data_IF_148703277176
#
_entry.id   IF_148703277176
#
_cell.length_a   1.000
_cell.length_b   1.000
_cell.length_c   1.000
_cell.angle_alpha   90.00
_cell.angle_beta   90.00
_cell.angle_gamma   90.00
#
_symmetry.space_group_name_H-M   'P 1'
#
loop_
_entity.id
_entity.type
_entity.pdbx_description
1 polymer ?
#
# COMPACT_ATOMS: atom_id res chain seq x y z
N UNK A 1 -12.63 -39.87 -3.87
CA UNK A 1 -13.44 -40.11 -4.63
C UNK A 1 -14.71 -38.97 -4.14
N UNK A 2 -15.31 -38.60 -5.65
CA UNK A 2 -16.68 -37.72 -5.26
C UNK A 2 -16.04 -36.27 -5.01
N UNK A 3 -17.27 -35.56 -6.03
CA UNK A 3 -16.22 -34.11 -6.51
C UNK A 3 -17.66 -32.83 -6.38
N UNK A 4 -16.38 -31.68 -6.64
CA UNK A 4 -16.83 -30.76 -7.33
C UNK A 4 -18.23 -29.80 -6.87
N UNK A 5 -18.34 -28.37 -7.05
CA UNK A 5 -19.26 -27.29 -7.31
C UNK A 5 -18.25 -26.16 -7.92
N UNK A 6 -18.63 -25.78 -9.13
CA UNK A 6 -18.23 -24.75 -9.65
C UNK A 6 -19.16 -23.29 -9.51
N UNK A 7 -18.63 -21.97 -9.67
CA UNK A 7 -20.15 -21.53 -9.60
C UNK A 7 -19.85 -20.05 -10.56
N UNK A 8 -20.33 -20.11 -12.02
CA UNK A 8 -20.04 -19.12 -13.40
C UNK A 8 -20.83 -18.14 -12.99
N UNK A 9 -19.88 -17.11 -14.32
CA UNK A 9 -20.47 -15.90 -14.68
C UNK A 9 -21.52 -15.65 -15.14
N UNK A 10 -22.44 -14.54 -14.44
CA UNK A 10 -23.74 -14.19 -15.12
C UNK A 10 -23.56 -12.38 -15.29
N UNK A 11 -23.48 -12.25 -16.52
CA UNK A 11 -23.57 -11.18 -17.34
C UNK A 11 -24.96 -10.78 -17.30
N UNK A 12 -25.15 -9.11 -16.77
CA UNK A 12 -26.17 -8.47 -17.72
C UNK A 12 -26.13 -7.63 -18.35
N UNK A 13 -27.84 -8.49 -19.11
CA UNK A 13 -27.99 -7.94 -20.23
C UNK A 13 -29.52 -7.01 -20.11
N UNK A 14 -28.70 -5.44 -20.98
CA UNK A 14 -30.21 -4.35 -21.11
C UNK A 14 -31.53 -5.02 -21.74
N UNK A 15 -32.19 -4.50 -21.43
CA UNK A 15 -33.84 -4.53 -21.72
C UNK A 15 -34.59 -2.90 -21.86
N UNK A 16 -34.96 -2.41 -22.80
CA UNK A 16 -35.59 -1.72 -22.59
C UNK A 16 -37.03 -1.83 -23.24
N UNK A 17 -37.91 -1.39 -22.53
CA UNK A 17 -39.61 -0.54 -23.31
C UNK A 17 -40.39 -0.64 -22.35
N UNK A 18 -41.65 0.19 -23.08
CA UNK A 18 -41.93 1.54 -23.55
C UNK A 18 -42.64 2.36 -22.83
N UNK A 19 -43.20 3.55 -23.70
CA UNK A 19 -44.39 4.15 -23.48
C UNK A 19 -45.33 3.86 -23.37
N UNK A 20 -46.52 4.56 -22.26
CA UNK A 20 -48.14 4.72 -22.70
C UNK A 20 -48.63 5.57 -22.34
N UNK A 21 -49.27 6.48 -23.31
CA UNK A 21 -50.58 7.53 -23.17
C UNK A 21 -51.62 7.13 -22.99
N UNK A 22 -52.46 7.64 -21.66
CA UNK A 22 -53.13 9.53 -23.03
C UNK A 22 -53.89 9.88 -21.36
N UNK A 23 -53.77 11.41 -21.53
CA UNK A 23 -55.02 12.32 -21.67
C UNK A 23 -56.40 12.31 -20.57
N UNK A 24 -55.82 13.36 -19.75
CA UNK A 24 -57.27 14.01 -19.59
C UNK A 24 -57.06 15.60 -19.45
N UNK A 25 -57.48 16.24 -20.70
CA UNK A 25 -57.41 18.26 -20.58
C UNK A 25 -58.61 18.71 -19.44
N UNK A 26 -58.22 19.93 -18.53
CA UNK A 26 -59.12 20.78 -18.47
C UNK A 26 -57.57 21.62 -17.93
N UNK A 27 -57.84 22.93 -18.45
CA UNK A 27 -57.30 24.14 -18.50
C UNK A 27 -57.81 24.55 -17.20
N UNK A 28 -57.87 25.01 -16.49
CA UNK A 28 -57.90 26.30 -15.56
C UNK A 28 -57.06 27.19 -14.85
N UNK A 29 -57.09 28.61 -15.44
CA UNK A 29 -56.30 29.66 -14.95
C UNK A 29 -55.97 30.28 -14.06
N UNK A 30 -54.58 30.70 -13.91
CA UNK A 30 -53.89 31.55 -13.02
C UNK A 30 -54.49 32.80 -12.60
N UNK A 31 -54.65 32.98 -11.78
CA UNK A 31 -53.52 34.06 -11.32
C UNK A 31 -52.73 34.36 -9.94
N UNK A 32 -51.74 34.72 -10.03
CA UNK A 32 -50.97 35.15 -9.20
C UNK A 32 -50.75 36.55 -8.53
N UNK A 33 -51.01 37.17 -7.35
CA UNK A 33 -49.78 36.88 -6.62
C UNK A 33 -49.38 37.01 -5.19
N UNK A 34 -48.31 36.66 -4.72
CA UNK A 34 -47.78 37.65 -3.32
C UNK A 34 -47.78 36.59 -2.14
N UNK A 35 -46.40 35.97 -2.16
CA UNK A 35 -46.05 35.40 -0.91
C UNK A 35 -44.38 35.24 -0.56
N UNK A 36 -43.54 36.24 -0.62
CA UNK A 36 -42.19 36.39 -0.08
C UNK A 36 -42.15 35.57 0.84
N UNK A 37 -41.65 34.99 2.07
CA UNK A 37 -41.57 34.40 3.22
C UNK A 37 -40.01 34.15 3.01
N UNK A 38 -39.13 35.29 2.89
CA UNK A 38 -37.29 34.84 3.19
C UNK A 38 -37.00 33.99 4.24
N UNK A 39 -36.51 32.49 3.84
CA UNK A 39 -36.15 31.91 4.75
C UNK A 39 -34.51 32.75 5.39
N UNK A 40 -35.02 32.98 6.41
CA UNK A 40 -33.72 33.41 6.87
C UNK A 40 -33.06 32.14 7.72
N UNK A 41 -31.74 31.65 6.83
CA UNK A 41 -30.97 30.54 7.19
C UNK A 41 -30.13 31.18 8.71
N UNK A 42 -30.71 30.48 10.20
CA UNK A 42 -29.79 30.52 10.84
C UNK A 42 -28.39 29.83 10.55
N UNK A 43 -26.85 30.81 11.34
CA UNK A 43 -26.15 29.91 11.32
C UNK A 43 -25.51 28.83 11.68
N UNK A 44 -25.06 27.56 10.67
CA UNK A 44 -24.60 26.30 11.28
C UNK A 44 -23.24 26.74 12.08
N UNK A 45 -23.93 27.21 13.66
CA UNK A 45 -22.77 27.02 14.60
C UNK A 45 -21.59 25.65 14.41
N UNK A 46 -20.02 26.05 13.87
CA UNK A 46 -19.23 25.30 13.50
C UNK A 46 -19.07 24.45 14.73
N UNK A 47 -19.37 23.49 15.49
CA UNK A 47 -18.33 23.25 16.30
C UNK A 47 -17.26 23.18 15.95
N UNK A 48 -15.97 23.23 15.79
CA UNK A 48 -14.22 23.34 16.41
C UNK A 48 -14.63 22.47 17.66
N UNK A 49 -14.33 20.82 16.93
CA UNK A 49 -14.10 19.67 17.88
C UNK A 49 -12.80 19.65 18.12
N UNK A 50 -12.03 20.10 19.75
CA UNK A 50 -11.15 20.87 20.17
C UNK A 50 -10.60 19.04 20.39
N UNK A 51 -9.31 19.43 19.75
CA UNK A 51 -8.66 17.59 19.43
C UNK A 51 -8.13 17.55 20.46
N UNK A 52 -8.73 16.28 21.37
CA UNK A 52 -8.10 16.20 22.63
C UNK A 52 -6.54 15.78 22.73
N UNK A 53 -5.73 16.24 23.74
CA UNK A 53 -4.18 16.02 24.14
C UNK A 53 -4.10 15.26 23.98
N UNK A 54 -3.22 15.00 23.15
CA UNK A 54 -2.19 13.94 22.56
C UNK A 54 -0.86 13.73 22.55
N UNK A 55 -0.18 12.98 23.69
CA UNK A 55 0.96 12.63 24.35
C UNK A 55 1.70 11.54 23.64
N UNK A 56 2.66 12.13 23.10
CA UNK A 56 3.52 11.14 22.20
C UNK A 56 4.62 10.16 22.90
N UNK A 57 4.30 9.02 22.70
CA UNK A 57 4.68 7.85 23.43
C UNK A 57 6.23 7.58 23.50
N UNK A 58 6.95 7.88 22.17
CA UNK A 58 8.63 8.16 22.20
C UNK A 58 8.46 8.88 20.94
N UNK A 59 9.99 9.76 20.34
CA UNK A 59 10.45 10.29 19.67
C UNK A 59 10.93 9.39 18.28
N UNK A 60 10.85 8.00 18.47
CA UNK A 60 11.38 7.58 17.03
C UNK A 60 10.06 6.77 16.82
N UNK A 61 10.10 6.78 15.30
CA UNK A 61 8.60 5.88 14.67
C UNK A 61 8.36 4.89 14.32
N UNK A 62 7.88 4.33 14.45
CA UNK A 62 7.06 2.56 14.21
C UNK A 62 7.15 2.25 13.20
N UNK A 63 7.15 1.18 12.96
CA UNK A 63 6.57 1.07 11.82
C UNK A 63 5.16 -0.50 11.50
N UNK A 64 4.62 -0.46 10.68
CA UNK A 64 3.41 -1.12 10.45
C UNK A 64 2.62 -1.22 9.59
N UNK A 65 1.71 -2.36 9.46
CA UNK A 65 0.71 -2.75 8.21
C UNK A 65 -0.49 -2.43 8.62
N UNK A 66 -1.04 -1.51 7.52
CA UNK A 66 -2.55 -1.14 7.77
C UNK A 66 -3.68 -1.92 7.53
N UNK A 67 -3.86 -2.66 8.20
CA UNK A 67 -5.07 -3.99 8.12
C UNK A 67 -6.59 -3.56 8.08
N UNK A 68 -6.73 -2.35 8.22
CA UNK A 68 -8.20 -1.81 7.85
C UNK A 68 -7.89 -0.21 7.56
N UNK A 69 -8.85 -0.03 6.23
CA UNK A 69 -8.67 1.09 6.21
C UNK A 69 -9.84 1.99 5.15
N UNK A 70 -10.42 2.67 5.47
CA UNK A 70 -11.86 3.60 5.33
C UNK A 70 -11.81 4.77 4.51
N UNK A 71 -10.56 5.09 3.92
CA UNK A 71 -10.49 6.09 2.83
C UNK A 71 -9.94 7.59 3.76
N UNK A 72 -10.79 7.22 5.07
CA UNK A 72 -10.33 8.63 6.07
C UNK A 72 -9.90 8.28 7.33
N UNK A 73 -10.02 7.42 7.88
CA UNK A 73 -9.75 6.23 9.09
C UNK A 73 -8.93 5.03 8.68
N UNK A 74 -8.14 4.14 9.57
CA UNK A 74 -8.63 2.98 9.71
C UNK A 74 -7.18 2.87 10.69
N UNK A 75 -7.17 1.61 11.06
CA UNK A 75 -6.05 0.65 12.01
C UNK A 75 -4.63 0.24 11.79
N UNK A 76 -3.63 0.53 12.02
CA UNK A 76 -2.64 0.03 12.01
C UNK A 76 -2.29 -1.16 12.94
N UNK A 77 -1.70 -1.97 12.57
CA UNK A 77 -0.85 -3.17 13.28
C UNK A 77 0.54 -3.01 13.30
N UNK A 78 1.31 -2.60 14.51
CA UNK A 78 2.88 -2.43 14.84
C UNK A 78 3.54 -3.81 14.37
N UNK A 79 4.51 -3.66 13.81
CA UNK A 79 5.71 -4.84 13.88
C UNK A 79 6.59 -5.08 15.04
N UNK A 80 6.12 -3.90 15.84
CA UNK A 80 7.11 -3.83 17.09
C UNK A 80 6.20 -3.55 17.78
N UNK A 81 6.22 -4.36 19.18
CA UNK A 81 5.16 -4.32 20.35
C UNK A 81 5.28 -3.13 21.37
N UNK A 82 4.24 -2.67 21.07
CA UNK A 82 4.45 -1.09 22.44
C UNK A 82 4.00 -1.88 23.60
N UNK A 83 4.65 -1.18 24.59
CA UNK A 83 4.67 -0.78 25.66
C UNK A 83 4.47 0.15 26.53
N UNK A 84 2.55 0.11 26.77
CA UNK A 84 2.13 0.88 27.18
C UNK A 84 0.74 0.51 27.75
N UNK A 85 0.02 1.37 28.84
CA UNK A 85 -0.86 0.81 29.19
C UNK A 85 -2.55 0.84 28.20
N UNK A 86 -2.38 1.94 27.90
CA UNK A 86 -3.17 1.82 26.44
C UNK A 86 -3.24 1.03 25.40
N UNK A 87 -2.10 0.25 25.43
CA UNK A 87 -1.97 -1.06 24.79
C UNK A 87 -2.67 -2.18 24.31
N UNK A 88 -3.67 -2.54 25.56
CA UNK A 88 -5.05 -3.26 25.80
C UNK A 88 -6.15 -2.75 25.12
N UNK A 89 -6.38 -1.70 24.86
CA UNK A 89 -7.45 -1.26 24.29
C UNK A 89 -6.87 -1.44 22.38
N UNK A 90 -8.38 -1.76 21.71
CA UNK A 90 -8.14 -1.62 20.50
C UNK A 90 -7.74 -2.98 19.55
N UNK A 91 -7.04 -4.01 20.38
CA UNK A 91 -6.48 -4.87 20.57
C UNK A 91 -4.87 -4.62 20.46
N UNK A 92 -4.41 -3.20 20.82
CA UNK A 92 -3.29 -3.02 20.00
C UNK A 92 -2.93 -2.43 19.01
N UNK A 93 -3.87 -2.03 17.87
CA UNK A 93 -4.15 -1.23 16.73
C UNK A 93 -4.00 0.22 17.14
N UNK A 94 -3.03 0.81 16.05
CA UNK A 94 -2.97 2.03 16.09
C UNK A 94 -3.71 2.88 15.54
N UNK A 95 -4.76 3.79 15.96
CA UNK A 95 -5.99 4.13 14.93
C UNK A 95 -4.65 5.38 14.24
N UNK A 96 -5.48 4.93 12.36
CA UNK A 96 -5.02 6.24 12.11
C UNK A 96 -6.22 7.39 11.39
N UNK A 97 -5.67 8.30 11.13
CA UNK A 97 -6.90 9.37 10.69
C UNK A 97 -5.91 10.06 9.41
N UNK A 98 -7.07 10.39 8.41
CA UNK A 98 -6.46 11.10 7.12
C UNK A 98 -5.64 12.34 7.45
N UNK A 99 -5.94 13.54 8.44
CA UNK A 99 -5.29 14.66 8.77
C UNK A 99 -3.96 14.27 9.24
N UNK A 100 -3.88 12.63 10.03
CA UNK A 100 -2.17 12.63 10.16
C UNK A 100 -1.52 12.00 9.29
N UNK A 101 -1.85 11.68 8.04
CA UNK A 101 -1.43 11.31 7.19
C UNK A 101 -0.30 12.77 6.79
N UNK A 102 0.92 12.44 6.73
CA UNK A 102 2.29 13.55 5.96
C UNK A 102 1.74 13.89 4.29
N UNK A 103 1.61 15.13 4.23
CA UNK A 103 1.72 15.22 2.35
C UNK A 103 2.73 14.49 1.81
N UNK A 104 2.34 13.72 0.94
CA UNK A 104 3.24 13.05 -0.01
C UNK A 104 3.58 13.94 -1.20
N UNK A 105 4.28 14.65 -1.82
CA UNK A 105 4.98 15.27 -2.69
C UNK A 105 4.27 14.02 -4.22
N UNK A 106 3.66 15.04 -4.75
CA UNK A 106 2.58 15.09 -6.21
C UNK A 106 2.75 13.76 -6.72
N UNK A 107 3.43 12.65 -6.05
CA UNK A 107 2.80 10.76 -6.60
C UNK A 107 1.73 10.46 -5.33
N UNK A 108 0.67 10.70 -6.02
CA UNK A 108 -0.18 10.21 -5.19
C UNK A 108 -0.36 8.95 -4.18
N UNK A 109 0.50 8.78 -3.50
CA UNK A 109 0.76 7.94 -2.29
C UNK A 109 -0.57 8.22 -1.40
N UNK A 110 -1.65 6.97 -1.92
CA UNK A 110 -2.67 6.70 -1.05
C UNK A 110 -1.96 5.57 0.16
N UNK A 111 -2.85 5.78 1.58
CA UNK A 111 -2.97 4.53 2.41
C UNK A 111 -4.50 3.60 2.03
N UNK A 112 -3.83 2.45 1.69
CA UNK A 112 -5.03 1.67 1.17
C UNK A 112 -4.36 0.25 2.66
N UNK A 113 -5.08 -0.84 2.62
CA UNK A 113 -5.13 -1.97 3.24
C UNK A 113 -4.03 -2.27 2.90
N UNK A 114 -3.32 -3.63 3.80
CA UNK A 114 -2.19 -3.96 2.84
C UNK A 114 -0.65 -3.08 2.97
N UNK A 115 -0.95 -1.55 3.26
CA UNK A 115 0.41 -0.92 3.06
C UNK A 115 1.29 -0.77 4.15
N UNK A 116 2.27 -0.35 3.80
CA UNK A 116 3.60 -0.39 4.94
C UNK A 116 3.74 0.99 5.27
N UNK A 117 3.39 1.39 6.62
CA UNK A 117 3.87 3.27 6.92
C UNK A 117 4.45 2.78 8.00
N UNK A 118 5.38 4.38 8.33
CA UNK A 118 6.06 4.56 9.39
C UNK A 118 5.31 5.78 10.02
N UNK A 119 5.17 5.46 11.28
CA UNK A 119 4.54 7.00 12.06
C UNK A 119 4.94 7.31 13.68
N UNK A 120 4.79 8.56 14.26
CA UNK A 120 4.76 8.74 15.73
C UNK A 120 3.85 8.22 16.14
N UNK A 121 3.51 7.04 17.74
CA UNK A 121 2.52 7.02 18.02
C UNK A 121 2.42 7.76 19.52
N UNK A 122 0.51 8.47 19.28
CA UNK A 122 0.36 9.48 20.27
C UNK A 122 -0.39 8.07 21.21
N UNK A 123 -0.50 9.36 22.12
CA UNK A 123 -1.53 8.70 23.55
C UNK A 123 -2.70 9.34 23.83
N UNK A 124 -4.19 9.59 23.47
CA UNK A 124 -5.04 10.12 24.15
C UNK A 124 -6.26 9.55 24.78
N UNK A 125 -7.50 10.04 25.05
CA UNK A 125 -8.64 9.55 26.09
C UNK A 125 -9.12 8.29 25.31
N UNK A 126 -9.13 7.56 23.82
CA UNK A 126 -9.60 6.81 23.25
C UNK A 126 -8.62 5.84 22.83
N UNK A 127 -7.35 5.76 23.12
CA UNK A 127 -6.31 5.22 22.75
C UNK A 127 -4.98 5.90 22.12
N UNK A 128 -4.30 4.44 21.38
CA UNK A 128 -3.27 5.13 20.73
C UNK A 128 -3.44 5.21 19.45
N UNK A 129 -3.00 6.49 18.84
CA UNK A 129 -3.05 6.78 17.33
C UNK A 129 -1.95 6.86 16.49
N UNK A 130 -1.65 7.39 15.60
CA UNK A 130 -0.68 7.90 14.75
C UNK A 130 -0.61 8.81 14.56
N UNK A 131 0.46 9.46 14.39
CA UNK A 131 1.00 10.59 14.14
C UNK A 131 1.77 11.39 12.84
N UNK A 132 1.67 11.97 11.88
CA UNK A 132 3.18 12.32 10.62
C UNK A 132 3.30 11.52 10.13
N UNK A 133 1.91 9.85 9.91
CA UNK A 133 1.91 9.20 9.07
C UNK A 133 2.72 8.60 7.71
N UNK A 134 3.72 8.36 7.11
CA UNK A 134 5.17 8.26 5.83
C UNK A 134 4.04 6.62 5.34
N UNK A 135 3.58 6.90 4.59
CA UNK A 135 3.66 5.39 4.04
C UNK A 135 5.15 4.99 3.00
N UNK A 136 5.29 3.88 2.49
CA UNK A 136 6.54 3.11 2.13
C UNK A 136 6.30 2.74 0.90
N UNK A 137 7.34 3.05 0.00
CA UNK A 137 7.36 2.64 -1.36
C UNK A 137 8.03 1.27 -0.90
N UNK A 138 7.29 0.52 -2.20
CA UNK A 138 7.58 -1.09 -2.01
C UNK A 138 8.24 -1.15 -3.63
N UNK A 139 9.35 -2.43 -3.27
CA UNK A 139 9.84 -2.52 -4.29
C UNK A 139 9.88 -4.24 -4.46
N UNK A 140 9.65 -4.60 -5.69
CA UNK A 140 9.21 -5.96 -5.81
C UNK A 140 10.71 -6.48 -6.46
N UNK A 141 11.11 -8.13 -5.50
CA UNK A 141 12.12 -9.06 -6.11
C UNK A 141 11.97 -9.94 -6.33
N UNK A 142 12.25 -10.68 -7.28
CA UNK A 142 12.12 -12.28 -7.32
C UNK A 142 13.32 -12.58 -7.29
N UNK A 143 13.67 -14.31 -6.44
CA UNK A 143 15.11 -14.65 -6.28
C UNK A 143 14.92 -16.15 -6.23
N UNK A 144 15.63 -17.00 -7.27
CA UNK A 144 16.03 -18.08 -7.20
C UNK A 144 16.12 -18.87 -5.66
N UNK A 145 15.37 -19.98 -5.39
CA UNK A 145 15.79 -20.55 -4.05
C UNK A 145 16.66 -21.01 -3.75
N UNK A 146 17.66 -21.15 -4.54
CA UNK A 146 18.84 -22.00 -4.02
C UNK A 146 19.88 -20.36 -4.14
N UNK A 147 19.38 -19.07 -4.24
CA UNK A 147 20.33 -18.29 -4.05
C UNK A 147 19.85 -17.84 -2.54
N UNK A 148 18.35 -17.71 -2.36
CA UNK A 148 17.95 -17.33 -1.35
C UNK A 148 18.37 -18.00 0.25
N UNK A 149 18.48 -19.50 -0.35
CA UNK A 149 19.36 -20.28 0.47
C UNK A 149 20.64 -20.21 1.14
N UNK A 150 21.26 -19.43 0.07
CA UNK A 150 22.39 -19.54 0.23
C UNK A 150 22.71 -17.84 0.88
N UNK A 151 22.43 -16.58 0.35
CA UNK A 151 22.21 -15.42 0.60
C UNK A 151 21.70 -14.46 1.64
N UNK A 152 20.30 -15.52 1.98
CA UNK A 152 19.26 -15.07 2.75
C UNK A 152 19.34 -15.29 4.02
N UNK A 153 19.93 -14.90 5.21
CA UNK A 153 20.31 -15.64 6.63
C UNK A 153 19.52 -14.66 7.74
N UNK A 154 18.90 -13.91 7.10
CA UNK A 154 17.71 -13.29 8.43
C UNK A 154 16.78 -14.49 9.35
N UNK A 155 16.72 -13.66 10.32
CA UNK A 155 15.72 -14.41 11.55
C UNK A 155 14.22 -13.78 11.18
N UNK A 156 13.15 -15.07 10.51
CA UNK A 156 12.17 -14.89 10.61
C UNK A 156 11.16 -14.32 11.32
N UNK A 157 10.27 -13.42 11.31
CA UNK A 157 9.10 -13.08 11.88
C UNK A 157 7.76 -13.30 11.38
N UNK A 158 6.45 -13.05 11.81
CA UNK A 158 5.47 -13.66 11.80
C UNK A 158 4.79 -12.68 12.48
N UNK A 159 3.42 -12.40 11.42
CA UNK A 159 2.26 -11.39 11.72
C UNK A 159 1.44 -12.05 11.79
N UNK A 160 0.12 -11.92 12.60
CA UNK A 160 -1.35 -12.61 11.84
C UNK A 160 -1.84 -12.26 10.71
N UNK A 161 -1.91 -11.09 10.32
CA UNK A 161 -2.07 -10.49 9.14
C UNK A 161 -1.69 -10.97 7.79
N UNK A 162 -0.25 -11.27 8.27
CA UNK A 162 0.72 -11.71 6.96
C UNK A 162 1.10 -13.32 6.48
N UNK A 163 -0.41 -13.86 7.00
CA UNK A 163 0.02 -15.56 7.11
C UNK A 163 0.40 -16.42 6.02
N UNK A 164 0.46 -15.68 4.88
CA UNK A 164 1.14 -16.25 3.40
C UNK A 164 2.78 -15.93 3.82
N UNK A 165 3.35 -15.33 4.54
CA UNK A 165 4.65 -14.64 4.23
C UNK A 165 5.37 -14.82 5.77
N UNK A 166 6.61 -14.28 5.74
CA UNK A 166 7.26 -14.29 6.82
C UNK A 166 8.24 -12.49 6.60
N UNK A 167 8.44 -11.80 7.38
CA UNK A 167 9.00 -10.81 7.31
C UNK A 167 10.20 -10.12 8.18
N UNK A 168 11.30 -9.39 7.71
CA UNK A 168 12.62 -9.71 8.87
C UNK A 168 12.60 -7.80 8.86
N UNK A 169 13.79 -7.94 10.06
CA UNK A 169 13.86 -6.43 10.35
C UNK A 169 15.11 -5.77 10.68
N UNK A 170 16.23 -7.04 10.39
CA UNK A 170 17.61 -6.23 9.94
C UNK A 170 17.54 -5.40 8.98
N UNK A 171 17.19 -5.27 7.77
CA UNK A 171 17.84 -4.08 7.10
C UNK A 171 16.50 -2.69 7.44
N UNK A 172 15.78 -2.67 8.62
CA UNK A 172 14.99 -2.14 9.27
C UNK A 172 15.63 -0.98 9.85
N UNK A 173 16.84 -1.59 10.66
CA UNK A 173 18.00 -0.74 11.46
C UNK A 173 18.55 -0.12 10.66
N UNK A 174 19.39 -0.50 9.17
CA UNK A 174 20.36 -0.07 8.72
C UNK A 174 19.99 0.57 7.70
N UNK A 175 19.00 0.17 6.97
CA UNK A 175 18.44 0.97 6.08
C UNK A 175 16.90 1.88 5.74
N UNK A 176 16.02 1.26 6.99
CA UNK A 176 14.81 1.73 7.32
C UNK A 176 14.16 1.13 6.28
N UNK A 177 14.44 -0.50 5.82
CA UNK A 177 13.14 -1.32 4.84
C UNK A 177 13.29 -2.39 5.67
N UNK A 178 11.67 -2.29 5.84
CA UNK A 178 11.31 -4.06 5.96
C UNK A 178 11.17 -4.77 4.56
N UNK A 179 11.55 -6.41 5.34
CA UNK A 179 11.55 -7.53 4.11
C UNK A 179 10.67 -8.21 4.44
N UNK A 180 9.43 -8.02 3.18
CA UNK A 180 8.65 -9.12 3.43
C UNK A 180 9.18 -10.14 2.66
N UNK A 181 8.93 -11.68 2.54
CA UNK A 181 9.22 -12.51 1.70
C UNK A 181 7.70 -13.45 1.87
N UNK A 182 7.35 -14.06 0.77
CA UNK A 182 5.83 -14.74 0.61
C UNK A 182 6.45 -16.40 0.56
N UNK A 183 5.60 -17.29 1.33
CA UNK A 183 5.66 -18.60 1.44
C UNK A 183 4.81 -19.19 0.11
N UNK A 184 4.66 -18.67 -0.71
CA UNK A 184 3.83 -18.89 -2.19
C UNK A 184 4.74 -20.61 -2.71
N UNK A 185 4.06 -21.44 -3.60
CA UNK A 185 4.46 -22.58 -4.01
C UNK A 185 4.85 -22.29 -5.72
N UNK A 186 5.64 -21.43 -5.54
CA UNK A 186 6.80 -20.57 -7.00
C UNK A 186 7.59 -21.27 -7.10
N UNK A 187 8.17 -21.12 -8.25
CA UNK A 187 9.33 -21.52 -8.59
C UNK A 187 10.27 -20.95 -8.71
N UNK A 188 9.95 -19.71 -7.87
CA UNK A 188 11.12 -18.65 -7.25
C UNK A 188 10.31 -17.70 -5.99
N UNK A 189 11.35 -17.27 -5.31
CA UNK A 189 10.76 -16.77 -4.51
C UNK A 189 10.42 -15.02 -4.53
N UNK A 190 9.33 -14.62 -4.01
CA UNK A 190 9.49 -13.91 -4.08
C UNK A 190 9.53 -12.42 -3.38
N UNK A 191 10.19 -11.07 -3.12
CA UNK A 191 10.29 -10.48 -2.01
C UNK A 191 9.79 -8.94 -2.35
N UNK A 192 8.89 -8.45 -0.98
CA UNK A 192 8.52 -7.35 -0.83
C UNK A 192 9.35 -6.35 -0.16
N UNK A 193 10.15 -5.42 -0.38
CA UNK A 193 11.13 -3.96 0.61
C UNK A 193 10.19 -2.88 0.58
N UNK A 194 9.99 -2.60 1.47
CA UNK A 194 9.31 -1.62 2.12
C UNK A 194 9.90 -0.54 2.63
N UNK A 195 9.80 0.43 2.05
CA UNK A 195 10.78 1.77 2.45
C UNK A 195 10.64 3.15 1.95
N UNK A 196 11.74 4.22 2.18
CA UNK A 196 11.98 5.10 1.27
C UNK A 196 12.95 4.55 0.18
N UNK A 197 13.08 5.70 -0.58
CA UNK A 197 13.67 5.86 -1.81
C UNK A 197 15.23 5.24 -1.45
N UNK A 198 15.96 5.72 -1.20
CA UNK A 198 17.06 5.86 -0.90
C UNK A 198 17.51 4.33 -0.05
N UNK A 199 16.70 4.20 0.98
CA UNK A 199 16.68 3.31 1.68
C UNK A 199 16.79 1.71 1.11
N UNK A 200 15.51 2.07 0.27
CA UNK A 200 14.70 0.72 -0.82
C UNK A 200 16.31 -0.05 -1.82
N UNK A 201 16.93 1.75 -2.35
CA UNK A 201 18.12 0.71 -3.08
C UNK A 201 19.59 0.28 -2.50
N UNK A 202 19.74 0.94 -1.19
CA UNK A 202 20.75 0.12 -0.55
C UNK A 202 20.63 -0.86 -0.14
N UNK A 203 19.38 -1.58 0.65
CA UNK A 203 18.64 -2.37 1.13
C UNK A 203 18.80 -3.53 -0.07
N UNK A 204 17.79 -3.32 -1.06
CA UNK A 204 18.58 -4.34 -2.40
C UNK A 204 19.80 -4.90 -2.89
N UNK A 205 20.33 -3.84 -2.77
CA UNK A 205 21.96 -4.25 -3.01
C UNK A 205 22.66 -4.63 -2.53
N UNK A 206 22.46 -5.23 -1.09
CA UNK A 206 22.81 -5.35 0.20
C UNK A 206 22.18 -6.80 0.15
N UNK A 207 21.34 -6.86 -0.36
CA UNK A 207 20.21 -8.06 -0.31
C UNK A 207 20.66 -8.99 -1.32
N UNK A 208 21.27 -8.34 -2.56
CA UNK A 208 21.55 -9.03 -3.83
C UNK A 208 23.17 -9.43 -3.67
N UNK A 209 23.74 -8.74 -3.06
CA UNK A 209 25.63 -8.73 -2.68
C UNK A 209 25.89 -10.09 -2.58
N UNK A 210 27.11 -10.62 -3.58
CA UNK A 210 27.39 -11.82 -3.09
C UNK A 210 28.99 -11.04 -2.82
N UNK A 211 30.18 -11.88 -2.10
CA UNK A 211 31.58 -11.76 -2.27
C UNK A 211 31.86 -11.88 -3.42
N UNK A 212 33.12 -10.65 -3.36
CA UNK A 212 33.62 -10.59 -4.34
C UNK A 212 32.88 -9.90 -5.72
N UNK A 213 31.32 -9.64 -5.66
CA UNK A 213 30.23 -9.44 -6.72
C UNK A 213 30.72 -7.73 -7.48
N UNK A 214 31.20 -8.16 -9.02
CA UNK A 214 30.84 -6.43 -9.70
C UNK A 214 30.20 -6.37 -10.34
N UNK A 215 29.50 -7.07 -10.74
CA UNK A 215 28.06 -6.79 -12.06
C UNK A 215 27.24 -7.75 -11.09
N UNK A 216 26.18 -6.87 -11.24
CA UNK A 216 24.30 -7.71 -10.64
C UNK A 216 23.55 -8.21 -11.40
N UNK A 217 23.25 -9.24 -11.24
CA UNK A 217 21.89 -9.81 -12.04
C UNK A 217 20.46 -9.44 -11.25
N UNK A 218 19.57 -8.17 -11.02
CA UNK A 218 18.85 -8.42 -10.89
C UNK A 218 17.47 -8.64 -11.13
N UNK A 219 16.30 -8.95 -10.75
CA UNK A 219 15.34 -9.84 -11.15
C UNK A 219 14.17 -9.06 -10.50
N UNK A 220 13.36 -8.19 -10.68
CA UNK A 220 11.83 -7.30 -10.68
C UNK A 220 10.66 -7.92 -10.51
N UNK A 221 9.90 -7.74 -10.18
CA UNK A 221 8.41 -7.96 -10.41
C UNK A 221 7.92 -6.76 -10.83
N UNK A 222 7.05 -6.62 -12.18
CA UNK A 222 6.57 -5.27 -12.74
C UNK A 222 5.45 -5.58 -13.13
N UNK A 223 4.31 -4.86 -12.40
CA UNK A 223 2.43 -5.39 -12.88
C UNK A 223 2.66 -4.81 -14.45
N UNK A 224 1.57 -5.11 -15.17
CA UNK A 224 1.69 -5.23 -16.54
C UNK A 224 0.79 -3.68 -16.79
N UNK A 225 0.24 -3.16 -16.00
CA UNK A 225 0.12 -1.48 -15.81
C UNK A 225 1.01 -0.25 -15.84
N UNK A 226 2.45 -0.91 -15.28
CA UNK A 226 3.62 -0.84 -15.03
C UNK A 226 4.57 -0.62 -16.19
N UNK A 227 4.69 -1.17 -16.78
CA UNK A 227 5.27 -1.31 -18.35
C UNK A 227 5.92 0.01 -19.09
N UNK A 228 4.59 0.42 -19.40
CA UNK A 228 5.06 2.06 -20.09
C UNK A 228 5.92 2.87 -19.56
N UNK A 229 5.54 2.81 -17.98
CA UNK A 229 6.55 3.16 -17.06
C UNK A 229 7.70 3.45 -16.72
N UNK A 230 8.28 2.34 -17.59
CA UNK A 230 9.75 1.76 -17.71
C UNK A 230 10.12 1.71 -18.59
N UNK A 231 9.71 2.05 -20.08
CA UNK A 231 10.08 2.02 -20.88
C UNK A 231 11.84 2.66 -21.33
N UNK A 232 11.66 3.78 -20.15
CA UNK A 232 12.91 4.93 -20.50
C UNK A 232 14.22 4.66 -19.86
N UNK A 233 13.76 3.46 -18.51
CA UNK A 233 14.93 3.20 -17.53
C UNK A 233 15.69 3.55 -17.69
N UNK A 234 17.32 4.04 -17.18
CA UNK A 234 18.50 3.92 -17.66
C UNK A 234 19.21 2.44 -17.73
N UNK A 235 20.18 2.42 -18.15
CA UNK A 235 20.82 0.80 -17.96
C UNK A 235 20.05 -0.56 -19.18
N UNK A 236 19.32 0.09 -19.70
CA UNK A 236 18.26 -0.77 -20.56
C UNK A 236 17.79 -2.46 -19.71
N UNK A 237 17.23 -2.01 -18.44
CA UNK A 237 16.36 -3.40 -18.38
C UNK A 237 15.42 -3.72 -19.81
N UNK A 238 15.40 -5.24 -19.60
CA UNK A 238 14.76 -6.13 -20.41
C UNK A 238 13.78 -6.86 -19.26
N UNK A 239 12.26 -6.61 -20.30
CA UNK A 239 11.44 -6.72 -19.33
C UNK A 239 10.46 -8.31 -20.12
N UNK A 240 10.00 -9.40 -19.39
CA UNK A 240 9.73 -10.42 -20.58
C UNK A 240 8.66 -9.97 -21.05
N UNK A 241 8.44 -10.82 -21.82
CA UNK A 241 7.42 -10.63 -22.76
C UNK A 241 5.60 -11.43 -22.60
N UNK A 242 6.21 -12.46 -21.76
CA UNK A 242 4.71 -13.34 -21.05
C UNK A 242 4.72 -13.08 -19.54
N UNK A 243 3.51 -12.83 -19.11
CA UNK A 243 3.67 -12.71 -17.73
C UNK A 243 4.48 -13.80 -16.79
N UNK A 244 5.14 -13.32 -15.44
CA UNK A 244 5.37 -14.70 -14.61
C UNK A 244 4.66 -15.07 -13.63
N UNK A 245 3.90 -14.65 -13.41
CA UNK A 245 3.24 -14.19 -12.11
C UNK A 245 1.77 -13.56 -12.85
N UNK A 246 0.20 -14.42 -12.02
CA UNK A 246 -0.65 -13.71 -12.39
C UNK A 246 -2.08 -13.49 -11.89
N UNK A 247 -1.62 -14.03 -10.69
CA UNK A 247 -2.44 -13.54 -9.69
C UNK A 247 -2.01 -13.70 -8.06
N UNK A 248 -2.98 -12.13 -7.75
CA UNK A 248 -3.31 -11.49 -7.84
C UNK A 248 -3.88 -10.73 -8.80
N UNK A 249 -2.55 -10.56 -9.50
CA UNK A 249 -2.66 -9.48 -11.44
C UNK A 249 -1.35 -9.87 -12.04
N UNK A 250 -1.38 -9.81 -13.11
CA UNK A 250 -0.49 -9.65 -14.16
C UNK A 250 1.03 -9.27 -13.54
N UNK A 251 2.07 -9.57 -13.66
CA UNK A 251 3.08 -9.20 -13.56
C UNK A 251 4.30 -9.35 -14.38
N UNK A 252 5.52 -9.13 -15.07
CA UNK A 252 6.32 -9.25 -16.15
C UNK A 252 7.68 -9.45 -14.88
N UNK A 253 8.46 -9.82 -15.35
CA UNK A 253 10.28 -9.92 -14.74
C UNK A 253 10.61 -8.65 -15.55
N UNK A 254 11.20 -7.87 -15.03
CA UNK A 254 12.02 -6.49 -15.20
C UNK A 254 13.86 -7.40 -15.18
N UNK A 255 14.41 -7.55 -15.81
CA UNK A 255 15.81 -7.71 -15.45
C UNK A 255 16.74 -6.65 -15.49
N UNK A 256 17.69 -6.22 -14.83
CA UNK A 256 18.74 -5.59 -14.81
C UNK A 256 19.92 -6.40 -14.86
N UNK A 257 20.76 -6.25 -15.46
CA UNK A 257 22.38 -7.08 -15.82
C UNK A 257 23.28 -5.85 -15.94
N UNK A 258 23.87 -5.33 -14.69
CA UNK A 258 24.66 -4.11 -14.90
C UNK A 258 25.48 -4.26 -13.71
N UNK A 259 26.99 -2.62 -13.38
CA UNK A 259 27.26 -2.64 -12.47
C UNK A 259 26.75 -1.93 -11.48
N UNK A 260 27.26 -2.42 -9.96
CA UNK A 260 26.83 -1.76 -8.79
C UNK A 260 26.00 -0.47 -8.69
N UNK A 261 27.13 0.72 -9.14
CA UNK A 261 26.80 2.08 -9.64
C UNK A 261 25.44 2.04 -10.51
N UNK A 262 25.80 1.55 -11.88
CA UNK A 262 24.42 1.90 -12.88
C UNK A 262 23.01 0.54 -12.15
N UNK A 263 23.11 -0.14 -11.38
CA UNK A 263 22.20 -1.08 -10.93
C UNK A 263 21.18 0.45 -9.84
N UNK A 264 22.26 0.58 -9.20
CA UNK A 264 21.77 1.87 -8.15
C UNK A 264 20.81 2.62 -8.51
N UNK A 265 21.41 3.15 -9.66
CA UNK A 265 20.85 4.55 -10.72
C UNK A 265 19.16 4.28 -11.43
N UNK A 266 19.55 2.73 -11.97
CA UNK A 266 18.25 2.27 -12.38
C UNK A 266 16.71 1.88 -11.44
N UNK A 267 17.98 1.47 -10.47
CA UNK A 267 16.58 1.31 -9.12
C UNK A 267 15.96 2.31 -8.78
N UNK A 268 16.96 3.86 -8.65
CA UNK A 268 16.47 4.92 -8.32
C UNK A 268 15.03 5.44 -9.09
N UNK A 269 15.27 4.99 -10.46
CA UNK A 269 14.68 5.67 -11.41
C UNK A 269 13.37 4.83 -11.37
N UNK A 270 13.61 3.79 -10.95
CA UNK A 270 12.18 3.00 -11.36
C UNK A 270 11.51 3.11 -10.08
N UNK A 271 12.01 2.88 -8.96
CA UNK A 271 10.96 3.76 -7.82
C UNK A 271 10.17 4.35 -8.26
N UNK A 272 10.98 5.51 -8.75
CA UNK A 272 10.43 6.67 -8.82
C UNK A 272 9.11 6.69 -9.95
N UNK A 273 9.72 5.77 -10.64
CA UNK A 273 8.39 5.84 -11.85
C UNK A 273 7.25 4.52 -11.80
N UNK A 274 7.56 3.86 -10.78
CA UNK A 274 6.13 2.85 -10.03
C UNK A 274 6.00 2.74 -8.85
N UNK A 275 6.80 3.99 -7.75
CA UNK A 275 5.63 4.70 -6.91
C UNK A 275 4.29 5.46 -7.05
#
# INVERSE_FOLDING_TARGET
LKPFFGIGSVGVRSLRTPMSTNEDGQQETSPDPEGQAALVSKPLDTVVEEAAPRTRVREARFVGLVVEWKGYMGWIQTFEKIEHEQAQKHQGRIYLNVKDISPVDENNWRVKQGKIVDFFVYVDEDGMGAEQCRPRSVLRLTMPHSEVKANVKFVPKWNDYLFDSEYFLELESEHGVLVRKYLWPMPFVIFELWGHADGLVSAALQLLSKDGQEEYDVRLLLADTDIPKVEGLPHSPKVSANPVFTDPMPCHSLRLQTTRKQCSEALLALIKAVS
#
